data_IF_648550355518
#
_entry.id   IF_648550355518
#
_cell.length_a   1.000
_cell.length_b   1.000
_cell.length_c   1.000
_cell.angle_alpha   90.00
_cell.angle_beta   90.00
_cell.angle_gamma   90.00
#
_symmetry.space_group_name_H-M   'P 1'
#
loop_
_entity.id
_entity.type
_entity.pdbx_description
1 polymer ?
#
# COMPACT_ATOMS: atom_id res chain seq x y z
N UNK A 1 -19.71 15.72 16.84
CA UNK A 1 -19.23 14.24 17.40
C UNK A 1 -18.14 13.77 16.63
N UNK A 2 -16.34 13.93 16.74
CA UNK A 2 -15.41 13.56 15.80
C UNK A 2 -15.95 11.96 15.55
N UNK A 3 -15.88 11.38 14.29
CA UNK A 3 -15.88 10.03 13.82
C UNK A 3 -15.19 9.17 14.99
N UNK A 4 -14.07 9.34 15.21
CA UNK A 4 -13.40 8.59 16.43
C UNK A 4 -13.96 8.21 17.54
N UNK A 5 -15.15 9.83 18.11
CA UNK A 5 -15.66 9.60 19.18
C UNK A 5 -17.15 8.57 18.96
N UNK A 6 -17.33 8.48 17.77
CA UNK A 6 -18.37 7.85 17.46
C UNK A 6 -18.00 6.45 17.26
N UNK A 7 -16.82 5.99 17.15
CA UNK A 7 -16.26 4.57 17.23
C UNK A 7 -15.96 4.27 18.83
N UNK A 8 -15.52 5.09 19.44
CA UNK A 8 -15.41 4.83 20.99
C UNK A 8 -16.49 4.51 21.83
N UNK A 9 -17.69 5.47 21.90
CA UNK A 9 -18.52 5.68 22.15
C UNK A 9 -19.22 3.76 21.86
N UNK A 10 -19.92 3.76 20.49
CA UNK A 10 -20.47 2.56 20.18
C UNK A 10 -19.39 1.21 20.36
N UNK A 11 -18.30 1.40 20.59
CA UNK A 11 -17.70 -0.07 21.34
C UNK A 11 -17.80 -0.12 22.77
N UNK A 12 -17.91 0.88 23.43
CA UNK A 12 -18.35 1.33 25.20
C UNK A 12 -20.08 0.47 24.88
N UNK A 13 -20.66 1.06 24.28
CA UNK A 13 -21.96 0.52 24.48
C UNK A 13 -21.74 -0.87 24.10
N UNK A 14 -21.30 -1.55 23.21
CA UNK A 14 -21.23 -2.74 22.90
C UNK A 14 -20.95 -3.61 24.08
N UNK A 15 -19.76 -2.75 24.22
CA UNK A 15 -19.07 -3.70 25.75
C UNK A 15 -20.09 -4.14 26.94
N UNK A 16 -20.65 -2.99 27.23
CA UNK A 16 -21.87 -2.96 28.07
C UNK A 16 -22.86 -3.55 27.94
N UNK A 17 -23.60 -3.65 26.67
CA UNK A 17 -24.65 -4.64 25.97
C UNK A 17 -24.22 -5.89 26.12
N UNK A 18 -23.02 -6.13 25.70
CA UNK A 18 -22.54 -7.86 25.71
C UNK A 18 -22.03 -8.05 27.53
N UNK A 19 -22.12 -7.76 28.21
CA UNK A 19 -21.96 -7.88 29.72
C UNK A 19 -23.17 -7.62 30.00
N UNK A 20 -24.31 -6.72 29.98
CA UNK A 20 -25.71 -7.34 30.75
C UNK A 20 -26.05 -8.26 29.66
N UNK A 21 -26.18 -8.65 28.42
CA UNK A 21 -26.75 -9.77 28.10
C UNK A 21 -26.19 -11.27 28.05
N UNK A 22 -24.25 -11.18 28.84
CA UNK A 22 -23.97 -12.72 29.15
C UNK A 22 -24.89 -12.93 31.03
N UNK A 23 -25.92 -12.01 31.24
CA UNK A 23 -27.14 -12.53 32.52
C UNK A 23 -27.76 -12.58 31.89
N UNK A 24 -28.96 -13.36 31.37
CA UNK A 24 -29.81 -13.59 31.42
C UNK A 24 -31.04 -13.35 32.57
N UNK A 25 -32.23 -12.37 32.38
CA UNK A 25 -33.18 -12.21 32.71
C UNK A 25 -33.85 -13.13 32.95
N UNK A 26 -34.72 -13.64 34.69
CA UNK A 26 -35.39 -14.48 34.26
C UNK A 26 -36.31 -14.35 35.09
N UNK A 27 -37.47 -15.19 34.92
CA UNK A 27 -39.02 -14.43 35.41
C UNK A 27 -39.48 -15.74 35.98
N UNK A 28 -40.71 -15.82 36.69
CA UNK A 28 -41.54 -16.05 36.98
C UNK A 28 -42.80 -16.23 37.29
N UNK A 29 -43.80 -15.94 36.72
CA UNK A 29 -45.38 -15.72 36.70
C UNK A 29 -45.72 -16.56 37.90
N UNK A 30 -47.39 -16.02 38.51
CA UNK A 30 -47.94 -16.56 39.25
C UNK A 30 -46.90 -17.11 40.71
N UNK A 31 -45.89 -16.70 40.91
CA UNK A 31 -45.23 -17.25 42.41
C UNK A 31 -45.01 -15.67 43.10
N UNK A 32 -45.24 -16.11 44.23
CA UNK A 32 -44.53 -15.09 45.51
C UNK A 32 -44.03 -15.32 46.58
N UNK A 33 -42.79 -14.53 46.93
CA UNK A 33 -42.00 -14.91 47.98
C UNK A 33 -42.94 -14.97 49.30
N UNK A 34 -42.99 -15.71 49.93
CA UNK A 34 -43.66 -16.00 51.46
C UNK A 34 -43.29 -14.79 52.73
N UNK A 35 -41.85 -14.61 52.32
CA UNK A 35 -41.03 -13.55 53.21
C UNK A 35 -40.06 -13.05 52.79
N UNK A 36 -39.62 -11.69 53.53
CA UNK A 36 -38.51 -10.68 53.28
C UNK A 36 -37.00 -11.40 53.16
N UNK A 37 -36.67 -12.43 53.79
CA UNK A 37 -35.36 -13.26 53.88
C UNK A 37 -35.39 -14.48 52.16
N UNK A 38 -36.77 -14.59 51.53
CA UNK A 38 -37.17 -15.53 50.21
C UNK A 38 -37.03 -14.47 49.23
N UNK A 39 -37.23 -13.37 49.20
CA UNK A 39 -37.63 -11.91 48.14
C UNK A 39 -36.17 -11.71 48.20
N UNK A 40 -35.56 -11.13 49.68
CA UNK A 40 -33.88 -10.96 49.19
C UNK A 40 -33.15 -12.17 48.24
N UNK A 41 -33.44 -13.27 48.56
CA UNK A 41 -33.11 -14.40 47.67
C UNK A 41 -33.25 -14.67 46.26
N UNK A 42 -34.54 -14.45 46.26
CA UNK A 42 -35.11 -14.38 44.50
C UNK A 42 -34.21 -13.10 44.07
N UNK A 43 -34.25 -11.87 44.91
CA UNK A 43 -33.71 -10.78 43.70
C UNK A 43 -32.19 -10.59 44.25
N UNK A 44 -31.14 -11.91 44.96
CA UNK A 44 -30.10 -11.76 44.54
C UNK A 44 -29.71 -13.14 43.10
N UNK A 45 -30.73 -14.09 43.68
CA UNK A 45 -30.55 -14.41 42.13
C UNK A 45 -31.42 -13.85 40.67
N UNK A 46 -31.71 -12.67 40.85
CA UNK A 46 -31.75 -11.95 39.37
C UNK A 46 -33.30 -12.44 39.03
N UNK A 47 -34.16 -12.85 39.76
CA UNK A 47 -35.60 -13.24 39.66
C UNK A 47 -36.41 -12.65 39.82
N UNK A 48 -37.49 -12.26 38.62
CA UNK A 48 -38.65 -11.35 38.67
C UNK A 48 -39.72 -12.19 38.91
N UNK A 49 -40.55 -11.88 39.62
CA UNK A 49 -42.06 -12.18 39.97
C UNK A 49 -42.99 -11.03 39.89
N UNK A 50 -44.00 -11.98 39.29
CA UNK A 50 -44.99 -11.41 38.84
C UNK A 50 -46.68 -11.99 39.31
N UNK A 51 -47.51 -11.41 40.20
CA UNK A 51 -48.07 -12.10 40.89
C UNK A 51 -49.52 -12.06 39.68
N UNK A 52 -49.85 -12.98 39.51
CA UNK A 52 -50.72 -13.81 38.66
C UNK A 52 -51.54 -15.52 38.77
N UNK A 53 -52.67 -16.12 38.90
CA UNK A 53 -52.91 -17.07 39.00
C UNK A 53 -52.38 -17.96 39.07
N UNK A 54 -52.19 -19.04 40.38
CA UNK A 54 -51.34 -19.93 41.02
C UNK A 54 -50.83 -21.27 40.30
N UNK A 55 -52.38 -21.20 39.31
CA UNK A 55 -52.55 -22.19 38.38
C UNK A 55 -51.55 -22.43 37.28
N UNK A 56 -50.84 -21.27 36.97
CA UNK A 56 -50.16 -20.80 35.32
C UNK A 56 -49.31 -20.23 36.13
N UNK A 57 -48.34 -21.24 36.79
CA UNK A 57 -46.59 -21.08 37.21
C UNK A 57 -46.41 -21.31 35.82
N UNK A 58 -45.57 -20.47 35.18
CA UNK A 58 -44.57 -20.23 34.14
C UNK A 58 -43.09 -19.71 34.70
N UNK A 59 -42.08 -20.41 34.18
CA UNK A 59 -41.05 -19.72 34.41
C UNK A 59 -40.00 -19.82 32.81
N UNK A 60 -39.77 -18.44 32.55
CA UNK A 60 -39.21 -18.25 30.72
C UNK A 60 -38.35 -17.45 31.49
N UNK A 61 -37.27 -17.10 30.06
CA UNK A 61 -36.13 -16.00 29.70
C UNK A 61 -36.69 -15.12 29.05
N UNK A 62 -36.34 -13.69 29.76
CA UNK A 62 -36.56 -12.69 28.39
C UNK A 62 -35.42 -12.72 27.46
N UNK A 63 -35.76 -12.55 26.32
CA UNK A 63 -35.10 -12.67 25.00
C UNK A 63 -33.74 -12.10 24.94
N UNK A 64 -33.16 -12.64 24.75
CA UNK A 64 -31.33 -11.85 24.81
C UNK A 64 -31.29 -10.86 23.73
N UNK A 65 -31.03 -9.93 24.03
CA UNK A 65 -30.65 -8.73 22.55
C UNK A 65 -29.57 -9.38 21.41
N UNK A 66 -29.58 -8.57 20.34
CA UNK A 66 -28.46 -8.47 19.48
C UNK A 66 -27.74 -8.00 19.47
N UNK A 67 -26.49 -8.28 19.71
CA UNK A 67 -25.41 -7.68 19.26
C UNK A 67 -24.78 -6.67 18.38
N UNK A 68 -26.01 -7.63 17.36
CA UNK A 68 -25.23 -6.84 15.56
C UNK A 68 -25.23 -5.75 15.05
N UNK A 69 -26.11 -5.01 15.40
CA UNK A 69 -26.76 -3.25 15.05
C UNK A 69 -25.51 -2.30 15.74
N UNK A 70 -25.12 -2.96 17.00
CA UNK A 70 -23.87 -2.25 16.95
C UNK A 70 -22.43 -2.28 16.62
N UNK A 71 -22.31 -3.50 15.91
CA UNK A 71 -21.25 -3.62 15.00
C UNK A 71 -21.36 -3.42 13.27
N UNK A 72 -23.04 -3.24 13.37
CA UNK A 72 -22.59 -2.64 11.86
C UNK A 72 -22.54 -1.30 12.25
N UNK A 73 -23.29 -0.55 13.04
CA UNK A 73 -22.79 0.73 13.48
C UNK A 73 -21.20 1.44 13.54
N UNK A 74 -20.03 0.21 14.30
CA UNK A 74 -18.66 0.28 14.37
C UNK A 74 -18.59 0.43 13.22
N UNK A 75 -18.86 -0.85 12.43
CA UNK A 75 -18.09 -0.85 10.32
C UNK A 75 -18.53 0.08 9.53
N UNK A 76 -19.69 0.56 10.17
CA UNK A 76 -20.06 2.42 8.85
C UNK A 76 -19.31 3.25 9.75
N UNK A 77 -18.64 3.43 10.84
CA UNK A 77 -17.94 4.72 11.06
C UNK A 77 -16.36 4.06 10.96
N UNK A 78 -15.98 2.95 10.56
CA UNK A 78 -14.88 2.25 10.12
C UNK A 78 -14.48 2.79 8.92
N UNK A 79 -15.81 2.85 7.99
CA UNK A 79 -15.76 3.57 6.68
C UNK A 79 -15.70 4.87 6.83
N UNK A 80 -16.81 5.31 6.86
CA UNK A 80 -16.37 7.16 7.03
C UNK A 80 -15.16 7.18 7.50
N UNK A 81 -14.51 6.72 8.20
CA UNK A 81 -13.30 7.03 8.95
C UNK A 81 -11.85 6.78 7.57
N UNK A 82 -12.04 5.59 7.29
CA UNK A 82 -11.20 5.35 5.94
C UNK A 82 -11.50 6.09 4.80
N UNK A 83 -12.66 6.52 4.75
CA UNK A 83 -13.25 7.77 3.39
C UNK A 83 -12.53 9.13 3.85
N UNK A 84 -12.53 9.51 5.06
CA UNK A 84 -12.38 10.94 5.75
C UNK A 84 -10.40 10.79 5.59
N UNK A 85 -9.43 9.61 5.63
CA UNK A 85 -8.18 9.85 6.19
C UNK A 85 -7.77 8.92 5.01
N UNK A 86 -8.46 8.90 3.74
CA UNK A 86 -7.57 8.15 2.49
C UNK A 86 -7.49 7.15 2.75
N UNK A 87 -7.57 6.37 3.68
CA UNK A 87 -6.72 5.03 3.90
C UNK A 87 -7.69 4.00 3.26
N UNK A 88 -7.01 2.84 2.67
CA UNK A 88 -7.91 1.72 2.69
C UNK A 88 -8.81 1.06 3.79
N UNK A 89 -9.94 0.52 3.10
CA UNK A 89 -10.88 0.38 4.80
C UNK A 89 -10.51 -1.21 4.97
N UNK A 90 -9.81 -1.88 3.99
CA UNK A 90 -9.36 -3.32 4.27
C UNK A 90 -8.22 -2.97 5.10
N UNK A 91 -7.37 -1.77 5.04
CA UNK A 91 -6.08 -2.08 6.05
C UNK A 91 -6.93 -1.94 7.69
N UNK A 92 -7.74 -1.32 7.71
CA UNK A 92 -8.27 -1.42 9.15
C UNK A 92 -9.67 -2.60 9.46
N UNK A 93 -9.16 -3.55 9.32
CA UNK A 93 -10.06 -4.75 9.83
C UNK A 93 -11.49 -5.28 9.21
N UNK A 94 -11.64 -4.41 8.09
CA UNK A 94 -13.31 -4.25 7.65
C UNK A 94 -13.23 -5.91 6.92
N UNK A 95 -14.19 -6.75 7.41
CA UNK A 95 -14.44 -8.04 6.90
C UNK A 95 -15.13 -7.70 6.12
N UNK A 96 -14.89 -8.88 4.33
CA UNK A 96 -16.10 -8.85 3.48
C UNK A 96 -15.54 -8.43 2.42
N UNK A 97 -14.00 -8.45 2.07
CA UNK A 97 -13.67 -8.32 1.02
C UNK A 97 -12.19 -9.53 0.85
N UNK A 98 -13.46 -10.55 0.20
CA UNK A 98 -12.56 -11.94 -0.25
C UNK A 98 -13.03 -11.44 -1.63
N UNK A 99 -11.65 -12.07 -2.48
CA UNK A 99 -11.97 -12.45 -3.98
C UNK A 99 -11.31 -11.30 -4.69
N UNK A 100 -10.62 -10.15 -4.39
CA UNK A 100 -10.54 -8.65 -4.83
C UNK A 100 -9.22 -9.00 -5.75
N UNK A 101 -9.35 -8.60 -6.99
CA UNK A 101 -8.75 -8.72 -8.16
C UNK A 101 -7.56 -7.49 -7.72
N UNK A 102 -6.11 -7.39 -8.21
CA UNK A 102 -4.92 -6.63 -8.32
C UNK A 102 -5.68 -5.22 -9.09
N UNK A 103 -6.80 -5.13 -9.93
CA UNK A 103 -7.25 -4.15 -10.60
C UNK A 103 -8.39 -3.75 -9.43
N UNK A 104 -9.08 -4.22 -8.61
CA UNK A 104 -9.84 -3.61 -7.63
C UNK A 104 -8.81 -2.70 -6.20
N UNK A 105 -7.90 -3.63 -5.98
CA UNK A 105 -6.84 -3.57 -4.71
C UNK A 105 -6.57 -2.04 -5.05
N UNK A 106 -5.56 -2.08 -6.19
CA UNK A 106 -5.05 -0.69 -6.96
C UNK A 106 -6.38 0.60 -7.19
N UNK A 107 -7.44 0.26 -7.33
CA UNK A 107 -8.68 1.50 -7.09
C UNK A 107 -8.93 1.70 -5.57
N UNK A 108 -8.83 0.85 -4.85
CA UNK A 108 -9.18 0.81 -3.26
C UNK A 108 -7.82 1.81 -2.58
N UNK A 109 -6.44 1.39 -2.97
CA UNK A 109 -5.10 2.27 -2.80
C UNK A 109 -5.16 3.67 -3.66
N UNK A 110 -5.57 4.05 -5.09
CA UNK A 110 -5.56 5.12 -5.54
C UNK A 110 -5.73 6.59 -4.83
N UNK A 111 -6.74 6.52 -3.35
CA UNK A 111 -6.65 7.43 -3.06
C UNK A 111 -5.40 7.96 -1.82
N UNK A 112 -5.12 6.94 -1.04
CA UNK A 112 -4.05 7.06 -0.48
C UNK A 112 -2.99 7.01 -1.03
N UNK A 113 -2.86 6.55 -2.66
CA UNK A 113 -1.70 6.71 -3.39
C UNK A 113 -1.48 8.56 -3.81
N UNK A 114 -2.63 8.49 -3.83
CA UNK A 114 -2.54 10.56 -4.32
C UNK A 114 -2.12 11.13 -3.32
N UNK A 115 -2.54 11.26 -2.01
CA UNK A 115 -2.32 11.59 -0.79
C UNK A 115 -0.56 11.85 -0.49
N UNK A 116 -0.14 10.06 -0.50
CA UNK A 116 1.03 10.29 -0.58
C UNK A 116 1.99 10.88 -1.17
N UNK A 117 1.85 10.75 -2.64
CA UNK A 117 2.36 12.05 -3.75
C UNK A 117 2.14 13.13 -3.59
N UNK A 118 1.16 13.70 -3.12
CA UNK A 118 1.11 15.24 -2.28
C UNK A 118 1.65 15.54 -1.35
N UNK A 119 1.75 14.83 -0.70
CA UNK A 119 3.07 14.84 0.98
C UNK A 119 4.48 14.89 0.69
N UNK A 120 4.70 13.76 -0.59
CA UNK A 120 6.14 13.28 -1.13
C UNK A 120 6.31 14.67 -1.86
N UNK A 121 5.83 15.79 -2.77
CA UNK A 121 6.08 16.40 -3.29
C UNK A 121 5.94 17.79 -2.37
N UNK A 122 5.22 18.34 -1.86
CA UNK A 122 5.21 19.09 -0.99
C UNK A 122 6.74 18.92 0.26
N UNK A 123 6.50 17.97 0.64
CA UNK A 123 8.29 17.64 1.11
C UNK A 123 9.33 17.80 1.39
N UNK A 124 9.54 17.12 -0.47
CA UNK A 124 10.55 17.09 -1.49
C UNK A 124 10.85 18.91 -1.90
N UNK A 125 10.20 19.52 -2.09
CA UNK A 125 10.06 20.72 -2.57
C UNK A 125 10.75 21.87 -1.23
N UNK A 126 10.60 21.31 0.31
CA UNK A 126 10.65 21.87 1.24
C UNK A 126 12.25 21.40 1.68
N UNK A 127 12.59 20.01 1.49
CA UNK A 127 13.64 19.62 1.26
C UNK A 127 14.83 20.31 0.51
N UNK A 128 14.70 20.15 -0.35
CA UNK A 128 15.09 20.92 -1.36
C UNK A 128 15.78 22.78 -1.59
N UNK A 129 14.40 23.49 -0.94
CA UNK A 129 14.39 24.66 0.07
C UNK A 129 16.15 24.58 0.88
N UNK A 130 15.80 23.73 1.97
CA UNK A 130 16.57 23.30 3.05
C UNK A 130 17.88 23.53 2.34
N UNK A 131 18.22 22.20 2.08
CA UNK A 131 19.72 22.08 0.45
C UNK A 131 20.15 23.27 0.25
N UNK A 132 19.03 23.67 -0.76
CA UNK A 132 19.77 24.98 -1.48
C UNK A 132 20.08 26.03 -0.09
N UNK A 133 19.41 26.52 0.40
CA UNK A 133 20.06 26.98 1.99
C UNK A 133 20.93 26.80 2.72
N UNK A 134 20.95 25.58 2.87
CA UNK A 134 22.36 24.91 3.24
C UNK A 134 23.85 25.47 2.38
N UNK A 135 23.37 24.74 0.78
CA UNK A 135 24.87 25.44 0.08
C UNK A 135 25.38 26.76 -0.21
N UNK A 136 24.12 27.70 0.41
CA UNK A 136 24.20 29.12 0.32
C UNK A 136 25.24 29.65 1.82
N UNK A 137 24.64 28.59 2.52
CA UNK A 137 26.05 29.21 4.18
C UNK A 137 27.07 28.56 3.62
N UNK A 138 27.43 27.38 3.09
CA UNK A 138 28.27 27.09 3.04
C UNK A 138 29.10 27.99 1.91
N UNK A 139 28.55 28.92 0.86
CA UNK A 139 29.45 29.41 -0.12
C UNK A 139 29.33 29.00 -1.17
N UNK A 140 28.44 27.70 -1.38
CA UNK A 140 28.14 26.84 -2.86
C UNK A 140 27.39 28.24 -3.47
N UNK A 141 27.31 28.91 -4.06
CA UNK A 141 26.44 29.73 -5.04
C UNK A 141 26.13 28.69 -5.90
N UNK A 142 26.74 27.85 -6.68
CA UNK A 142 26.00 26.92 -8.11
C UNK A 142 25.53 26.25 -6.90
N UNK A 143 25.06 25.31 -6.40
CA UNK A 143 23.95 24.39 -5.74
C UNK A 143 22.97 25.42 -5.19
N UNK A 144 23.15 26.35 -4.81
CA UNK A 144 22.40 27.27 -3.74
C UNK A 144 21.54 27.96 -5.00
N UNK A 145 21.96 28.21 -5.97
CA UNK A 145 21.15 28.18 -7.37
C UNK A 145 20.53 27.25 -8.42
N UNK A 146 20.82 25.34 -8.24
CA UNK A 146 20.47 24.78 -8.41
C UNK A 146 18.96 24.84 -8.24
N UNK A 147 17.83 24.69 -9.42
CA UNK A 147 16.40 24.24 -9.33
C UNK A 147 16.11 23.27 -9.68
N UNK A 148 16.96 22.44 -10.51
CA UNK A 148 16.83 21.05 -11.60
C UNK A 148 17.07 20.01 -10.51
N UNK A 149 17.89 20.21 -9.57
CA UNK A 149 17.94 19.30 -8.35
C UNK A 149 16.54 18.51 -8.00
N UNK A 150 16.34 17.25 -7.85
CA UNK A 150 14.97 16.97 -7.21
C UNK A 150 14.98 15.70 -6.19
N UNK A 151 14.11 15.70 -4.94
CA UNK A 151 14.58 14.87 -4.20
C UNK A 151 13.81 13.12 -4.75
N UNK A 152 14.56 12.58 -4.59
CA UNK A 152 13.97 10.75 -5.35
C UNK A 152 13.86 10.11 -4.14
N UNK A 153 12.55 10.08 -4.14
CA UNK A 153 11.92 9.30 -3.22
C UNK A 153 12.26 7.53 -3.95
N UNK A 154 12.16 6.37 -2.26
CA UNK A 154 11.91 5.14 -2.53
C UNK A 154 10.73 4.76 -2.51
N UNK A 155 10.61 3.78 -3.70
CA UNK A 155 8.79 3.17 -3.72
C UNK A 155 8.88 1.93 -2.54
N UNK A 156 8.45 2.06 -1.81
CA UNK A 156 8.13 0.84 -1.22
C UNK A 156 6.32 0.05 -1.18
N UNK A 157 6.34 0.62 -2.35
CA UNK A 157 4.97 -0.45 -2.79
C UNK A 157 5.15 -1.56 -3.46
N UNK A 158 4.45 -3.05 -3.28
CA UNK A 158 5.00 -4.07 -3.27
C UNK A 158 4.29 -4.82 -4.62
N UNK A 159 5.00 -3.67 -5.63
CA UNK A 159 4.49 -4.24 -7.35
C UNK A 159 5.24 -5.31 -7.69
N UNK A 160 4.92 -6.34 -8.44
CA UNK A 160 5.63 -7.04 -9.31
C UNK A 160 6.72 -6.69 -9.72
N UNK A 161 7.99 -7.48 -9.19
CA UNK A 161 9.32 -6.98 -9.69
C UNK A 161 9.36 -7.30 -10.62
N UNK A 162 8.50 -8.36 -11.27
CA UNK A 162 8.46 -9.24 -12.91
C UNK A 162 7.92 -8.39 -13.79
N UNK A 163 6.38 -7.86 -13.36
CA UNK A 163 5.90 -6.69 -14.22
C UNK A 163 6.97 -5.60 -14.28
N UNK A 164 7.18 -4.59 -13.66
CA UNK A 164 7.72 -3.56 -13.76
C UNK A 164 9.46 -3.81 -15.13
N UNK A 165 9.89 -5.21 -14.75
CA UNK A 165 11.02 -5.51 -15.88
C UNK A 165 10.40 -5.57 -17.13
N UNK A 166 9.35 -6.44 -17.27
CA UNK A 166 9.10 -6.76 -18.38
C UNK A 166 8.22 -5.26 -18.80
N UNK A 167 7.69 -4.44 -18.63
CA UNK A 167 7.55 -2.77 -18.75
C UNK A 167 8.31 -2.39 -19.51
N UNK A 168 9.14 -1.96 -18.57
CA UNK A 168 10.69 -1.61 -18.72
C UNK A 168 11.45 -2.18 -20.08
N UNK A 169 11.11 -3.15 -20.16
CA UNK A 169 12.10 -3.87 -21.76
C UNK A 169 10.89 -3.55 -22.39
N UNK A 170 9.93 -3.10 -22.62
CA UNK A 170 8.98 -2.80 -23.36
C UNK A 170 9.21 -1.48 -24.06
N UNK A 171 9.61 -0.63 -22.71
CA UNK A 171 9.99 0.87 -23.02
C UNK A 171 10.80 1.20 -24.09
N UNK A 172 12.34 -0.01 -23.18
CA UNK A 172 13.34 0.15 -24.33
C UNK A 172 13.57 0.02 -25.88
N UNK A 173 12.42 -0.98 -26.10
CA UNK A 173 12.11 -1.55 -27.37
C UNK A 173 11.49 -1.02 -28.06
N UNK A 174 10.13 -0.23 -27.26
CA UNK A 174 8.68 -0.10 -28.58
C UNK A 174 9.44 1.65 -28.36
N UNK A 175 10.25 2.29 -27.47
CA UNK A 175 10.16 4.22 -27.94
C UNK A 175 11.52 4.01 -28.07
N UNK A 176 12.63 3.34 -28.09
CA UNK A 176 13.85 3.47 -28.40
C UNK A 176 14.64 4.29 -26.83
N UNK A 177 14.46 3.93 -25.74
CA UNK A 177 14.66 4.76 -24.61
C UNK A 177 16.65 3.94 -24.40
N UNK A 178 17.47 4.41 -24.54
CA UNK A 178 18.15 3.65 -23.90
C UNK A 178 18.27 2.97 -22.62
N UNK A 179 18.85 2.21 -22.49
CA UNK A 179 18.90 1.13 -21.39
C UNK A 179 19.50 1.62 -20.32
N UNK A 180 19.93 2.17 -19.82
CA UNK A 180 20.36 3.10 -19.37
C UNK A 180 19.96 3.97 -18.38
N UNK A 181 19.22 4.70 -18.74
CA UNK A 181 18.36 5.58 -18.70
C UNK A 181 16.89 4.83 -17.72
N UNK A 182 16.81 4.13 -18.24
CA UNK A 182 15.59 3.04 -17.20
C UNK A 182 16.25 2.11 -16.17
N UNK A 183 18.04 2.33 -16.16
CA UNK A 183 18.15 1.34 -14.86
C UNK A 183 17.83 2.01 -13.59
N UNK A 184 17.45 3.46 -13.71
CA UNK A 184 17.08 4.17 -12.58
C UNK A 184 15.62 3.96 -12.27
N UNK A 185 14.97 3.15 -12.73
CA UNK A 185 13.89 3.12 -12.60
C UNK A 185 13.08 1.48 -11.64
N UNK A 186 14.23 0.37 -12.35
CA UNK A 186 14.37 -0.61 -11.86
C UNK A 186 14.30 0.06 -9.98
N UNK A 187 13.18 -1.40 -9.53
CA UNK A 187 12.91 -0.97 -8.08
C UNK A 187 13.77 -1.66 -7.47
N UNK A 188 14.26 -1.12 -5.68
CA UNK A 188 15.73 -1.98 -5.30
C UNK A 188 17.27 -1.42 -5.62
N UNK A 189 17.27 -0.89 -6.63
CA UNK A 189 18.85 -0.55 -7.35
C UNK A 189 18.57 0.49 -6.60
N UNK A 190 19.70 0.84 -5.76
CA UNK A 190 20.72 1.58 -4.95
C UNK A 190 21.34 2.56 -6.32
N UNK A 191 21.43 3.79 -6.14
CA UNK A 191 22.73 4.68 -6.93
C UNK A 191 23.72 4.37 -7.14
N UNK A 192 24.54 4.00 -6.37
CA UNK A 192 25.97 2.83 -5.82
C UNK A 192 25.55 1.82 -7.54
N UNK A 193 24.41 1.15 -6.73
CA UNK A 193 24.09 -0.25 -8.08
C UNK A 193 24.35 0.31 -9.61
N UNK A 194 23.10 1.30 -9.60
CA UNK A 194 23.03 2.14 -11.25
C UNK A 194 24.81 2.26 -11.58
N UNK A 195 25.25 3.13 -10.73
CA UNK A 195 26.81 3.77 -11.28
C UNK A 195 27.75 2.55 -11.67
N UNK A 196 27.71 1.40 -10.90
CA UNK A 196 28.47 0.19 -11.42
C UNK A 196 28.11 -0.48 -12.70
N UNK A 197 26.23 -0.26 -12.72
CA UNK A 197 25.81 -1.37 -13.85
C UNK A 197 26.36 -0.26 -15.20
N UNK A 198 26.07 1.03 -14.86
CA UNK A 198 26.36 1.92 -15.94
C UNK A 198 27.80 1.89 -16.52
N UNK A 199 28.68 1.77 -15.61
CA UNK A 199 30.41 1.16 -15.87
C UNK A 199 31.04 0.10 -16.65
N UNK A 200 30.01 -0.88 -16.29
CA UNK A 200 30.29 -2.32 -16.94
C UNK A 200 29.63 -2.25 -18.42
N UNK A 201 28.10 -1.10 -18.69
CA UNK A 201 27.46 -1.33 -19.82
C UNK A 201 28.76 -0.48 -21.09
N UNK A 202 29.30 0.85 -20.17
CA UNK A 202 30.39 1.32 -21.07
C UNK A 202 31.60 0.98 -21.51
N UNK A 203 31.84 -0.41 -20.55
CA UNK A 203 33.02 -1.00 -21.05
C UNK A 203 32.83 -2.09 -21.86
N UNK A 204 31.65 -2.20 -21.84
CA UNK A 204 31.22 -3.63 -22.39
C UNK A 204 30.67 -2.80 -24.42
N UNK A 205 30.05 -1.60 -24.20
CA UNK A 205 30.17 -1.04 -25.64
C UNK A 205 31.38 -0.70 -26.05
N UNK A 206 32.45 -0.13 -25.34
CA UNK A 206 34.06 -0.02 -25.90
C UNK A 206 34.72 -1.26 -26.57
N UNK A 207 34.12 -2.33 -25.69
CA UNK A 207 34.87 -3.95 -26.20
C UNK A 207 34.24 -4.50 -27.07
N UNK A 208 33.32 -3.89 -27.71
CA UNK A 208 32.61 -4.14 -28.82
C UNK A 208 32.23 -3.45 -29.57
N UNK A 209 32.95 -2.09 -29.59
CA UNK A 209 33.61 -1.05 -30.98
C UNK A 209 34.91 -1.28 -31.24
N UNK A 210 35.88 -1.80 -30.17
CA UNK A 210 37.44 -2.34 -30.66
C UNK A 210 37.12 -3.45 -31.38
N UNK A 211 36.32 -4.53 -30.99
CA UNK A 211 36.34 -5.40 -31.82
C UNK A 211 35.73 -5.55 -33.26
N UNK A 212 35.01 -4.73 -33.38
CA UNK A 212 33.87 -4.38 -35.05
C UNK A 212 35.29 -3.92 -35.74
N UNK A 213 36.36 -2.81 -35.11
CA UNK A 213 36.91 -1.56 -35.49
C UNK A 213 38.24 -2.83 -36.54
N UNK A 214 38.86 -4.02 -35.32
CA UNK A 214 39.81 -4.51 -35.15
C UNK A 214 39.03 -5.88 -36.31
N UNK A 215 37.70 -6.09 -36.62
CA UNK A 215 36.89 -6.70 -37.77
C UNK A 215 37.22 -6.12 -39.28
N UNK A 216 36.62 -5.06 -39.30
CA UNK A 216 36.98 -4.15 -40.68
C UNK A 216 38.27 -4.17 -40.88
N UNK A 217 39.47 -3.16 -39.73
CA UNK A 217 40.60 -3.78 -40.43
C UNK A 217 41.34 -5.31 -41.13
N UNK A 218 40.54 -6.17 -40.19
CA UNK A 218 41.35 -7.54 -41.04
C UNK A 218 40.84 -7.81 -42.28
N UNK A 219 39.32 -7.14 -42.47
CA UNK A 219 39.01 -7.40 -44.09
C UNK A 219 39.20 -6.35 -45.19
N UNK A 220 40.34 -5.41 -44.82
CA UNK A 220 40.41 -4.34 -46.18
C UNK A 220 41.87 -4.83 -46.16
N UNK A 221 42.67 -5.95 -45.82
CA UNK A 221 43.95 -6.18 -46.39
C UNK A 221 43.94 -7.71 -47.51
N UNK A 222 43.00 -8.17 -48.16
CA UNK A 222 42.89 -9.27 -48.86
C UNK A 222 42.55 -9.11 -50.53
N UNK A 223 42.88 -7.62 -51.00
CA UNK A 223 42.27 -7.48 -52.13
C UNK A 223 43.25 -6.30 -52.81
N UNK A 224 44.44 -6.59 -53.29
CA UNK A 224 45.32 -5.61 -54.16
C UNK A 224 46.58 -7.22 -54.72
N UNK A 225 46.00 -7.65 -55.95
CA UNK A 225 47.27 -8.00 -56.67
C UNK A 225 46.32 -8.72 -58.02
N UNK A 226 46.54 -7.26 -59.14
CA UNK A 226 46.13 -7.40 -60.63
C UNK A 226 47.61 -8.17 -61.29
N UNK A 227 47.55 -9.47 -61.68
CA UNK A 227 48.61 -9.66 -62.59
C UNK A 227 48.69 -9.32 -63.80
N UNK A 228 50.00 -8.93 -64.41
CA UNK A 228 50.97 -7.82 -65.19
C UNK A 228 50.43 -9.38 -66.77
N UNK A 229 49.67 -8.94 -67.69
CA UNK A 229 49.54 -9.77 -68.50
C UNK A 229 50.39 -8.80 -69.81
N UNK A 230 51.77 -9.27 -70.53
CA UNK A 230 52.43 -8.49 -71.39
C UNK A 230 51.91 -9.04 -72.73
N UNK A 231 51.40 -8.41 -73.44
CA UNK A 231 51.04 -8.42 -74.97
C UNK A 231 51.96 -7.87 -75.79
N UNK A 232 52.56 -8.87 -77.08
CA UNK A 232 53.64 -8.92 -77.85
C UNK A 232 52.99 -8.31 -79.07
N UNK A 233 53.55 -7.42 -79.80
CA UNK A 233 52.72 -7.24 -81.09
C UNK A 233 53.13 -8.00 -82.04
N UNK A 234 52.11 -8.45 -83.05
CA UNK A 234 52.28 -9.10 -84.33
C UNK A 234 51.55 -8.27 -85.70
N UNK A 235 51.63 -8.14 -86.51
CA UNK A 235 51.17 -7.47 -87.92
C UNK A 235 50.14 -7.30 -88.37
#
# INVERSE_FOLDING_TARGET
>A
MLIQERINETTFEMLVAQYFQAFKQRYVLGWVPKDESEELKAGAARIWYLEEDPEEVKIDELDGGTITPYIDARNSAIRDFAAIGQVPAQALGIDGISNISDATLAGLEAAKNREGGEIMTSLGESHEQLMRLCALVDGNEAAADDYNSEIRWRNFEARSFSETVAVLVQLAGGLGIPTDALLSNIPGFTRQRIEQVEQMIRAQRSRTALDQLVALGRGGSSNTNPAVSRATPSS
#
